data_IF_581006517457
#
_entry.id   IF_581006517457
#
_cell.length_a   1.000
_cell.length_b   1.000
_cell.length_c   1.000
_cell.angle_alpha   90.00
_cell.angle_beta   90.00
_cell.angle_gamma   90.00
#
_symmetry.space_group_name_H-M   'P 1'
#
loop_
_entity.id
_entity.type
_entity.pdbx_description
1 polymer ?
#
# COMPACT_ATOMS: atom_id res chain seq x y z
N UNK A 1 13.37 -25.91 5.58
CA UNK A 1 14.13 -24.57 6.08
C UNK A 1 13.24 -23.69 7.56
N UNK A 2 12.26 -23.31 6.93
CA UNK A 2 11.05 -23.11 7.68
C UNK A 2 9.96 -23.76 8.37
N UNK A 3 9.97 -25.03 8.67
CA UNK A 3 8.98 -25.67 9.29
C UNK A 3 8.86 -25.23 10.50
N UNK A 4 9.24 -24.37 11.11
CA UNK A 4 9.03 -24.30 12.46
C UNK A 4 8.19 -22.74 12.65
N UNK A 5 8.16 -21.85 11.13
CA UNK A 5 7.87 -21.19 11.08
C UNK A 5 6.10 -20.85 11.14
N UNK A 6 5.37 -19.71 11.92
CA UNK A 6 4.32 -20.01 11.28
C UNK A 6 4.00 -19.37 10.19
N UNK A 7 4.43 -18.54 9.89
CA UNK A 7 3.91 -18.25 7.89
C UNK A 7 5.87 -18.06 7.68
N UNK A 8 5.86 -18.04 6.51
CA UNK A 8 6.75 -17.36 5.33
C UNK A 8 6.51 -16.87 4.40
N UNK A 9 6.76 -15.30 3.81
CA UNK A 9 6.73 -14.53 3.02
C UNK A 9 7.67 -14.98 1.88
N UNK A 10 6.92 -15.58 0.67
CA UNK A 10 7.76 -15.89 -0.29
C UNK A 10 8.51 -14.71 -1.13
N UNK A 11 7.65 -13.88 -1.26
CA UNK A 11 8.13 -12.66 -2.26
C UNK A 11 7.09 -11.24 -0.90
N UNK A 12 8.07 -10.32 -1.43
CA UNK A 12 7.30 -9.10 -0.85
C UNK A 12 7.67 -8.12 -1.93
N UNK A 13 6.66 -6.97 -2.37
CA UNK A 13 6.96 -6.15 -3.36
C UNK A 13 6.56 -5.26 -2.73
N UNK A 14 7.11 -3.66 -2.96
CA UNK A 14 6.72 -2.54 -2.41
C UNK A 14 6.91 -1.28 -3.92
N UNK A 15 6.18 -1.18 -4.06
CA UNK A 15 6.41 0.12 -5.05
C UNK A 15 5.92 1.61 -4.72
N UNK A 16 6.82 2.72 -4.96
CA UNK A 16 6.26 3.84 -4.56
C UNK A 16 6.24 5.07 -5.46
N UNK A 17 5.22 5.35 -5.94
CA UNK A 17 5.06 6.72 -7.28
C UNK A 17 4.96 7.95 -6.44
N UNK A 18 5.95 8.67 -6.90
CA UNK A 18 5.76 10.09 -6.94
C UNK A 18 5.61 11.06 -7.52
N UNK A 19 4.34 11.67 -8.18
CA UNK A 19 4.54 12.89 -9.13
C UNK A 19 3.86 13.98 -8.54
N UNK A 20 4.33 14.89 -9.23
CA UNK A 20 3.93 16.67 -8.93
C UNK A 20 3.28 17.17 -9.95
N UNK A 21 2.15 17.71 -10.09
CA UNK A 21 0.76 18.47 -10.90
C UNK A 21 0.81 20.01 -10.00
N UNK A 22 0.63 20.74 -11.26
CA UNK A 22 0.26 22.08 -11.07
C UNK A 22 -1.60 21.94 -11.17
N UNK A 23 -1.82 22.57 -10.71
CA UNK A 23 -3.47 22.68 -11.18
C UNK A 23 -3.73 24.00 -10.72
N UNK A 24 -4.71 24.76 -11.78
CA UNK A 24 -4.79 26.36 -11.89
C UNK A 24 -6.41 26.19 -11.11
N UNK A 25 -5.96 27.11 -9.39
CA UNK A 25 -6.93 27.62 -8.82
C UNK A 25 -7.79 29.16 -8.79
N UNK A 26 -9.44 29.25 -8.92
CA UNK A 26 -9.58 30.20 -8.76
C UNK A 26 -10.32 30.62 -7.56
N UNK A 27 -9.84 31.51 -7.11
CA UNK A 27 -10.58 32.78 -5.69
C UNK A 27 -10.87 34.12 -5.86
N UNK A 28 -12.17 33.99 -5.58
CA UNK A 28 -12.98 35.34 -6.68
C UNK A 28 -12.29 35.39 -7.90
N UNK A 29 -12.17 36.54 -8.00
CA UNK A 29 -11.71 37.18 -9.53
C UNK A 29 -9.97 36.72 -9.63
N UNK A 30 -9.45 36.26 -8.73
CA UNK A 30 -7.82 35.89 -8.93
C UNK A 30 -7.76 34.27 -8.92
N UNK A 31 -6.92 34.24 -10.17
CA UNK A 31 -6.14 32.67 -10.37
C UNK A 31 -4.52 32.83 -9.60
N UNK A 32 -4.68 31.50 -9.59
CA UNK A 32 -3.20 30.88 -9.10
C UNK A 32 -3.25 29.30 -8.74
N UNK A 33 -1.94 29.30 -9.16
CA UNK A 33 -1.60 27.83 -9.41
C UNK A 33 -1.01 27.20 -8.23
N UNK A 34 -1.90 25.72 -7.63
CA UNK A 34 -1.53 24.89 -6.45
C UNK A 34 -0.60 23.74 -6.98
N UNK A 35 0.58 23.36 -5.99
CA UNK A 35 1.21 22.39 -6.61
C UNK A 35 0.71 20.99 -5.50
N UNK A 36 0.79 20.01 -6.25
CA UNK A 36 -0.01 19.27 -5.82
C UNK A 36 0.81 17.80 -5.86
N UNK A 37 0.95 17.16 -4.91
CA UNK A 37 1.36 15.48 -5.10
C UNK A 37 1.18 14.82 -4.82
N UNK A 38 0.90 13.77 -5.84
CA UNK A 38 0.19 12.46 -6.21
C UNK A 38 1.05 11.57 -5.51
N UNK A 39 0.84 10.28 -4.43
CA UNK A 39 1.55 9.70 -3.87
C UNK A 39 0.81 8.25 -3.79
N UNK A 40 0.95 7.35 -4.79
CA UNK A 40 0.71 5.70 -4.83
C UNK A 40 1.74 5.35 -4.13
N UNK A 41 1.14 4.54 -3.47
CA UNK A 41 1.95 2.97 -2.58
C UNK A 41 1.37 1.73 -3.29
N UNK A 42 2.34 0.72 -3.46
CA UNK A 42 1.56 -0.28 -3.96
C UNK A 42 2.46 -1.44 -3.06
N UNK A 43 1.82 -2.27 -2.24
CA UNK A 43 2.48 -3.14 -1.20
C UNK A 43 1.46 -4.61 -1.81
N UNK A 44 3.06 -5.75 -2.31
CA UNK A 44 1.73 -7.18 -2.65
C UNK A 44 2.92 -7.87 -1.68
N UNK A 45 2.25 -9.15 -1.27
CA UNK A 45 3.11 -9.93 -0.35
C UNK A 45 2.45 -11.76 -1.19
N UNK A 46 3.29 -12.70 -1.04
CA UNK A 46 3.11 -13.61 -0.97
C UNK A 46 3.26 -14.48 0.30
N UNK A 47 2.78 -15.09 1.18
CA UNK A 47 2.66 -15.63 1.95
C UNK A 47 1.75 -16.74 2.54
N UNK A 48 3.29 -17.49 2.46
CA UNK A 48 2.86 -19.32 2.83
C UNK A 48 2.38 -19.56 4.56
N UNK A 49 1.02 -20.20 4.56
CA UNK A 49 0.49 -20.06 5.81
C UNK A 49 0.84 -21.63 6.36
N UNK A 50 1.99 -21.65 7.04
CA UNK A 50 2.23 -22.43 7.50
C UNK A 50 2.02 -23.88 9.26
N UNK A 51 0.55 -22.75 9.55
CA UNK A 51 0.32 -23.35 10.87
C UNK A 51 -1.13 -22.62 11.42
N UNK A 52 -1.99 -22.91 12.05
CA UNK A 52 -3.48 -21.99 13.05
C UNK A 52 -2.99 -20.75 13.32
N UNK A 53 -2.15 -20.79 13.76
CA UNK A 53 -1.53 -19.31 14.63
C UNK A 53 -1.92 -17.72 13.01
N UNK A 54 -0.65 -18.63 11.93
CA UNK A 54 -1.25 -17.68 10.54
C UNK A 54 -2.22 -17.55 10.07
N UNK A 55 -2.84 -19.02 10.10
CA UNK A 55 -4.09 -18.84 9.43
C UNK A 55 -5.20 -18.03 9.85
N UNK A 56 -5.09 -18.17 11.18
CA UNK A 56 -6.01 -16.83 12.54
C UNK A 56 -5.87 -15.66 11.76
N UNK A 57 -4.35 -14.96 12.08
CA UNK A 57 -3.78 -14.05 11.45
C UNK A 57 -4.41 -13.76 10.23
N UNK A 58 -4.35 -14.36 9.18
CA UNK A 58 -4.59 -14.07 7.61
C UNK A 58 -6.19 -13.96 7.07
N UNK A 59 -6.96 -14.70 7.93
CA UNK A 59 -8.52 -15.03 8.04
C UNK A 59 -9.43 -13.86 7.57
N UNK A 60 -8.84 -12.36 7.92
CA UNK A 60 -9.09 -11.19 8.47
C UNK A 60 -8.39 -10.09 8.60
N UNK A 61 -9.02 -9.21 7.43
CA UNK A 61 -8.07 -7.80 7.26
C UNK A 61 -8.56 -6.87 7.30
N UNK A 62 -8.21 -5.52 8.25
CA UNK A 62 -9.19 -4.80 9.02
C UNK A 62 -8.06 -3.64 8.17
N UNK A 63 -8.89 -2.71 7.33
CA UNK A 63 -8.12 -1.33 6.54
C UNK A 63 -9.32 -0.35 6.34
N UNK A 64 -8.62 1.05 6.04
CA UNK A 64 -9.45 1.71 5.65
C UNK A 64 -9.68 2.40 4.65
N UNK A 65 -10.59 2.30 3.67
CA UNK A 65 -10.98 2.30 2.14
C UNK A 65 -10.59 3.82 2.19
N UNK A 66 -11.11 4.95 2.72
CA UNK A 66 -10.90 6.59 2.33
C UNK A 66 -11.08 6.95 3.88
N UNK A 67 -10.03 8.54 3.50
CA UNK A 67 -10.11 9.52 4.89
C UNK A 67 -9.67 10.81 4.06
N UNK A 68 -9.99 11.79 4.13
CA UNK A 68 -10.69 12.96 3.95
C UNK A 68 -10.14 13.97 4.95
N UNK A 69 -9.15 14.84 5.17
CA UNK A 69 -8.68 16.10 5.91
C UNK A 69 -9.39 17.35 5.08
N UNK A 70 -9.93 17.96 5.51
CA UNK A 70 -10.02 19.42 4.96
C UNK A 70 -9.17 20.57 5.66
N UNK A 71 -8.58 21.39 4.71
CA UNK A 71 -7.71 23.04 4.85
C UNK A 71 -8.73 24.03 4.35
N UNK A 72 -9.18 24.78 5.38
CA UNK A 72 -9.55 25.72 5.05
C UNK A 72 -8.86 26.60 4.12
N UNK A 73 -9.90 26.97 2.82
CA UNK A 73 -9.08 27.80 2.18
C UNK A 73 -8.02 26.96 0.73
N UNK A 74 -7.35 25.80 1.27
CA UNK A 74 -6.31 25.18 0.87
C UNK A 74 -6.90 24.19 -0.34
N UNK A 75 -8.25 23.72 0.49
CA UNK A 75 -8.66 22.20 0.20
C UNK A 75 -8.61 20.97 0.98
N UNK A 76 -8.76 20.31 0.33
CA UNK A 76 -8.41 18.33 0.93
C UNK A 76 -7.40 17.82 0.66
N UNK A 77 -6.72 17.03 1.68
CA UNK A 77 -5.92 15.71 1.23
C UNK A 77 -7.27 15.05 1.37
N UNK A 78 -7.14 13.46 0.34
CA UNK A 78 -7.74 12.61 0.20
C UNK A 78 -6.83 11.17 -0.31
N UNK A 79 -7.06 10.88 0.68
CA UNK A 79 -6.78 8.98 0.97
C UNK A 79 -7.67 8.32 0.53
N UNK A 80 -7.06 7.16 -0.64
CA UNK A 80 -7.88 6.07 -0.95
C UNK A 80 -7.00 4.93 -0.41
N UNK A 81 -7.60 3.77 0.01
CA UNK A 81 -6.90 2.66 -0.17
C UNK A 81 -7.35 1.55 -0.97
N UNK A 82 -7.20 0.62 -1.60
CA UNK A 82 -7.59 -0.95 -2.04
C UNK A 82 -7.43 -2.00 -1.51
N UNK A 83 -7.49 -3.40 -0.70
CA UNK A 83 -6.91 -4.04 -0.38
C UNK A 83 -7.67 -5.68 -1.44
N UNK A 84 -6.66 -5.96 -2.07
CA UNK A 84 -6.93 -7.39 -2.96
C UNK A 84 -6.51 -8.84 -2.48
N UNK A 85 -7.31 -9.62 -2.35
CA UNK A 85 -6.51 -10.93 -1.58
C UNK A 85 -6.94 -12.01 -2.66
N UNK A 86 -6.15 -12.88 -2.65
CA UNK A 86 -6.11 -14.37 -3.76
C UNK A 86 -5.64 -15.16 -2.48
N UNK A 87 -6.34 -16.20 -3.23
CA UNK A 87 -5.79 -17.43 -2.01
C UNK A 87 -5.56 -18.75 -3.67
N UNK A 88 -4.08 -19.39 -3.40
CA UNK A 88 -3.34 -19.96 -4.48
C UNK A 88 -3.26 -21.36 -3.12
N UNK A 89 -4.19 -22.11 -3.77
CA UNK A 89 -4.19 -23.49 -3.09
C UNK A 89 -2.85 -24.35 -3.52
N UNK A 90 -2.45 -25.49 -2.50
CA UNK A 90 -1.33 -26.49 -2.95
C UNK A 90 -0.89 -27.15 -4.21
N UNK A 91 -2.43 -27.28 -4.90
CA UNK A 91 -2.51 -27.89 -6.36
C UNK A 91 -2.24 -26.72 -7.44
N UNK A 92 -2.59 -25.44 -7.58
CA UNK A 92 -1.93 -24.27 -8.28
C UNK A 92 -3.62 -23.76 -8.58
N UNK A 93 -4.80 -24.01 -8.01
CA UNK A 93 -5.61 -23.43 -7.88
C UNK A 93 -5.83 -22.33 -7.91
N UNK A 94 -6.12 -21.30 -8.27
CA UNK A 94 -6.36 -19.83 -7.55
C UNK A 94 -7.62 -19.18 -7.43
N UNK A 95 -7.81 -18.99 -5.88
CA UNK A 95 -9.30 -18.15 -5.43
C UNK A 95 -9.37 -16.85 -5.24
N UNK A 96 -10.27 -16.08 -5.65
CA UNK A 96 -10.44 -14.92 -5.37
C UNK A 96 -10.78 -14.42 -4.69
N UNK A 97 -10.79 -13.45 -3.46
CA UNK A 97 -11.46 -13.05 -2.68
C UNK A 97 -12.77 -12.37 -2.88
N UNK A 98 -13.99 -12.12 -2.76
CA UNK A 98 -14.99 -11.37 -3.61
C UNK A 98 -14.98 -9.97 -2.60
N UNK A 99 -15.03 -9.29 -3.12
CA UNK A 99 -15.92 -7.86 -2.72
C UNK A 99 -16.75 -8.13 -1.81
N UNK A 100 -17.76 -8.89 -1.98
CA UNK A 100 -19.42 -9.10 -1.30
C UNK A 100 -18.50 -9.75 0.49
N UNK A 101 -17.26 -10.55 0.04
CA UNK A 101 -16.92 -10.64 1.52
C UNK A 101 -16.31 -9.49 2.37
N UNK A 102 -16.57 -8.17 2.05
CA UNK A 102 -16.28 -7.41 2.79
C UNK A 102 -17.41 -6.96 3.97
N UNK A 103 -16.94 -6.83 4.99
CA UNK A 103 -17.62 -6.18 5.54
C UNK A 103 -17.84 -4.77 6.26
N UNK A 104 -18.54 -3.69 5.96
CA UNK A 104 -18.48 -2.39 6.55
C UNK A 104 -18.50 -1.93 8.25
N UNK A 105 -17.13 -1.97 8.28
CA UNK A 105 -17.57 -1.46 9.66
C UNK A 105 -17.86 0.19 10.12
N UNK A 106 -19.04 0.27 10.29
CA UNK A 106 -19.83 1.39 10.63
C UNK A 106 -19.86 1.85 11.86
N UNK A 107 -18.75 2.08 12.36
CA UNK A 107 -18.58 2.99 13.47
C UNK A 107 -18.82 4.34 13.20
N UNK A 108 -20.25 4.69 13.71
CA UNK A 108 -20.78 5.83 12.74
C UNK A 108 -20.52 6.76 13.74
N UNK A 109 -19.09 7.63 12.74
CA UNK A 109 -19.10 9.38 12.85
C UNK A 109 -18.81 9.81 11.29
N UNK A 110 -19.74 10.74 10.92
CA UNK A 110 -19.28 11.49 9.93
C UNK A 110 -18.72 11.36 8.54
N UNK A 111 -19.08 10.91 7.48
CA UNK A 111 -18.32 10.84 6.36
C UNK A 111 -16.89 11.04 5.76
N UNK A 112 -16.40 11.09 6.68
CA UNK A 112 -14.47 11.74 6.60
C UNK A 112 -13.50 10.11 6.51
N UNK A 113 -14.09 9.19 7.25
CA UNK A 113 -13.31 7.52 7.56
C UNK A 113 -14.16 6.91 7.69
N UNK A 114 -14.08 5.45 6.33
CA UNK A 114 -14.57 4.59 6.30
C UNK A 114 -13.75 3.63 6.48
N UNK A 115 -13.80 2.37 7.35
CA UNK A 115 -13.18 1.49 7.69
C UNK A 115 -14.29 0.22 7.02
N UNK A 116 -13.70 -1.01 6.57
CA UNK A 116 -13.73 -1.90 6.51
C UNK A 116 -13.10 -3.28 7.08
N UNK A 117 -13.75 -4.59 6.75
CA UNK A 117 -13.24 -5.87 7.09
C UNK A 117 -13.62 -6.89 6.23
N UNK A 118 -11.99 -7.24 5.76
CA UNK A 118 -12.37 -8.36 4.66
C UNK A 118 -11.98 -9.85 5.48
N UNK A 119 -13.41 -10.64 5.32
CA UNK A 119 -12.85 -12.55 5.60
C UNK A 119 -12.33 -12.86 4.48
N UNK A 120 -11.29 -13.47 4.78
CA UNK A 120 -10.89 -14.69 3.99
C UNK A 120 -11.03 -15.98 4.03
N UNK A 121 -12.53 -16.77 3.24
CA UNK A 121 -13.14 -17.51 3.69
C UNK A 121 -12.41 -19.25 2.62
N UNK A 122 -12.05 -20.04 3.33
CA UNK A 122 -11.74 -20.94 2.27
C UNK A 122 -10.03 -21.07 2.41
N UNK A 123 -9.56 -20.41 3.43
CA UNK A 123 -8.51 -20.40 3.14
C UNK A 123 -7.97 -21.26 4.59
N UNK A 124 -6.72 -21.75 4.46
CA UNK A 124 -6.48 -23.34 5.09
C UNK A 124 -4.74 -22.96 5.09
N UNK A 125 -4.04 -23.79 6.17
CA UNK A 125 -2.63 -24.46 6.17
C UNK A 125 -2.39 -25.29 5.24
N UNK A 126 -0.78 -24.44 4.54
CA UNK A 126 -0.60 -25.34 3.27
C UNK A 126 -1.26 -24.33 1.92
N UNK A 127 -1.75 -22.92 2.14
CA UNK A 127 -2.06 -22.39 1.28
C UNK A 127 -0.92 -21.51 1.22
N UNK A 128 -1.30 -21.03 -0.32
CA UNK A 128 -0.38 -19.42 0.20
C UNK A 128 -1.56 -18.40 -0.40
N UNK A 129 -1.17 -17.32 0.54
CA UNK A 129 -1.93 -15.84 0.55
C UNK A 129 -1.00 -15.07 -0.37
N UNK A 130 -2.14 -14.46 -1.48
CA UNK A 130 -1.32 -13.18 -2.62
C UNK A 130 -2.29 -12.06 -1.88
N UNK A 131 -1.52 -11.13 -0.84
CA UNK A 131 -2.19 -9.82 -0.69
C UNK A 131 -1.56 -9.15 -1.02
N UNK A 132 -2.47 -7.61 -1.32
CA UNK A 132 -2.29 -6.76 -2.41
C UNK A 132 -2.96 -5.40 -1.47
N UNK A 133 -1.69 -4.34 -1.37
CA UNK A 133 -2.39 -3.21 -1.28
C UNK A 133 -1.86 -1.99 -1.59
N UNK A 134 -2.63 -1.04 -1.96
CA UNK A 134 -2.57 0.01 -2.39
C UNK A 134 -3.44 1.60 -2.08
N UNK A 135 -2.13 2.33 -1.50
CA UNK A 135 -2.85 3.91 -0.91
C UNK A 135 -2.57 4.63 -2.19
N UNK A 136 -3.28 5.63 -2.34
CA UNK A 136 -2.89 6.84 -3.22
C UNK A 136 -3.90 8.01 -2.15
N UNK A 137 -2.85 9.09 -2.16
CA UNK A 137 -2.74 10.05 -1.32
C UNK A 137 -2.81 11.15 -2.34
N UNK A 138 -3.67 12.43 -2.26
CA UNK A 138 -3.26 13.36 -2.67
C UNK A 138 -3.13 14.46 -1.62
N UNK A 139 -1.69 14.95 -1.98
CA UNK A 139 -1.50 16.02 -0.73
C UNK A 139 -0.96 17.16 -1.52
N UNK A 140 -0.99 18.61 -0.83
CA UNK A 140 -0.98 19.41 -0.62
C UNK A 140 0.37 20.28 -0.11
N UNK A 141 1.00 19.61 0.52
CA UNK A 141 1.67 20.15 1.16
C UNK A 141 3.39 20.15 0.25
N UNK A 142 4.15 20.76 0.05
CA UNK A 142 5.55 20.92 -0.35
C UNK A 142 6.50 20.13 -0.40
N UNK A 143 6.65 19.38 1.18
CA UNK A 143 7.34 18.50 1.48
C UNK A 143 6.00 17.07 2.20
N UNK A 144 6.31 16.14 2.39
CA UNK A 144 6.38 14.77 2.61
C UNK A 144 6.89 14.60 4.03
N UNK A 145 6.28 13.71 4.88
CA UNK A 145 6.80 13.33 5.66
C UNK A 145 8.02 11.97 4.94
N UNK A 146 9.19 11.97 5.79
CA UNK A 146 10.03 10.58 5.44
C UNK A 146 9.22 8.66 4.98
N UNK A 147 9.55 8.87 4.16
CA UNK A 147 8.80 7.32 3.79
C UNK A 147 10.12 6.23 4.14
N UNK A 148 9.66 5.15 5.09
CA UNK A 148 10.63 4.36 5.57
C UNK A 148 10.28 2.82 4.81
N UNK A 149 10.93 2.11 4.14
CA UNK A 149 11.01 0.91 3.91
C UNK A 149 12.04 -0.15 5.13
N UNK A 150 11.09 -0.98 5.52
CA UNK A 150 11.75 -1.59 6.43
C UNK A 150 11.56 -3.41 5.91
N UNK A 151 12.98 -3.75 5.83
CA UNK A 151 13.50 -5.28 5.55
C UNK A 151 13.21 -6.41 6.37
N UNK A 152 12.35 -5.64 7.62
CA UNK A 152 12.07 -6.99 8.63
C UNK A 152 10.51 -6.93 9.14
N UNK A 153 10.48 -7.95 8.98
CA UNK A 153 8.73 -8.37 9.12
C UNK A 153 8.79 -9.56 10.10
N UNK A 154 7.20 -9.93 10.71
CA UNK A 154 7.30 -10.06 11.25
C UNK A 154 7.01 -12.33 11.08
N UNK A 155 7.83 -12.26 9.94
CA UNK A 155 7.99 -13.89 9.47
C UNK A 155 8.95 -13.67 8.78
N UNK A 156 9.80 -14.47 8.78
CA UNK A 156 10.76 -14.86 7.45
C UNK A 156 10.66 -14.46 5.89
N UNK A 157 11.39 -13.25 5.20
CA UNK A 157 11.16 -12.89 3.78
C UNK A 157 12.21 -13.44 3.07
N UNK A 158 11.52 -14.74 2.17
CA UNK A 158 13.28 -15.01 1.06
C UNK A 158 12.81 -13.75 -0.12
N UNK A 159 12.63 -13.33 -0.56
CA UNK A 159 12.58 -12.40 -1.28
C UNK A 159 11.70 -11.43 -1.22
N UNK A 160 12.60 -9.88 -1.36
CA UNK A 160 11.90 -8.35 -1.15
C UNK A 160 12.60 -7.89 -2.18
N UNK A 161 11.57 -6.72 -3.08
CA UNK A 161 11.89 -6.13 -3.91
C UNK A 161 11.18 -4.64 -4.13
N UNK A 162 11.85 -3.60 -3.92
CA UNK A 162 11.35 -2.25 -3.94
C UNK A 162 12.17 -1.23 -5.29
N UNK A 163 10.92 -0.93 -5.54
CA UNK A 163 10.87 0.49 -6.45
C UNK A 163 9.95 1.34 -5.72
N UNK A 164 11.38 2.57 -6.05
CA UNK A 164 10.62 4.10 -6.65
C UNK A 164 10.83 4.90 -7.91
N UNK A 165 9.50 5.34 -8.10
CA UNK A 165 9.75 6.10 -9.70
C UNK A 165 9.49 7.80 -9.06
N UNK A 166 9.93 8.97 -9.14
CA UNK A 166 9.63 10.01 -8.04
C UNK A 166 9.86 11.01 -9.36
N UNK A 167 8.95 11.65 -9.84
CA UNK A 167 8.85 13.09 -10.44
C UNK A 167 10.38 13.48 -11.06
N UNK A 168 11.48 13.96 -11.98
CA UNK A 168 12.26 14.55 -11.76
C UNK A 168 12.45 15.99 -10.97
N UNK A 169 11.11 16.60 -10.95
CA UNK A 169 11.24 17.94 -10.41
C UNK A 169 10.88 17.96 -8.87
N UNK A 170 11.10 16.73 -8.40
CA UNK A 170 11.15 16.56 -6.79
C UNK A 170 12.12 16.44 -6.42
N UNK A 171 13.15 16.88 -5.40
CA UNK A 171 13.96 17.22 -4.83
C UNK A 171 14.05 16.39 -3.47
N UNK A 172 14.63 14.64 -4.38
CA UNK A 172 14.83 13.70 -2.88
C UNK A 172 16.37 13.43 -2.16
N UNK A 173 16.15 12.69 -0.86
CA UNK A 173 17.12 12.62 -0.55
C UNK A 173 16.81 11.03 0.05
N UNK A 174 17.69 9.96 0.00
CA UNK A 174 17.40 8.88 0.38
C UNK A 174 18.61 8.19 1.67
N UNK A 175 18.27 7.59 2.71
CA UNK A 175 19.57 6.52 3.52
C UNK A 175 19.15 5.67 4.01
N UNK A 176 20.40 4.95 3.71
CA UNK A 176 20.73 3.37 3.77
C UNK A 176 20.69 3.69 5.61
N UNK A 177 19.91 2.51 6.37
CA UNK A 177 19.84 2.40 7.79
C UNK A 177 20.29 0.75 8.17
N UNK A 178 21.32 0.55 8.67
CA UNK A 178 21.45 -0.52 9.35
C UNK A 178 21.53 -2.06 8.22
N UNK A 179 22.85 -1.46 7.53
CA UNK A 179 23.54 -2.36 6.44
C UNK A 179 22.22 -2.64 4.89
N UNK A 180 20.82 -1.48 5.15
CA UNK A 180 20.17 -1.97 3.81
C UNK A 180 20.74 -2.37 2.64
N UNK A 181 20.72 -2.59 1.61
CA UNK A 181 20.79 -2.54 0.48
C UNK A 181 21.02 -1.20 -0.69
N UNK A 182 21.45 -0.99 -1.38
CA UNK A 182 21.51 0.76 -2.06
C UNK A 182 20.63 0.11 -3.30
N UNK A 183 20.04 1.42 -3.35
CA UNK A 183 19.08 1.64 -4.77
C UNK A 183 20.00 1.50 -5.64
N UNK A 184 19.56 1.07 -7.02
CA UNK A 184 20.39 0.84 -8.20
C UNK A 184 19.21 2.42 -8.72
N UNK A 185 19.84 3.41 -8.85
CA UNK A 185 19.62 4.28 -9.88
C UNK A 185 19.26 4.31 -11.59
N UNK A 186 17.75 4.15 -11.87
CA UNK A 186 17.97 4.20 -13.90
C UNK A 186 17.11 5.54 -13.65
N UNK A 187 17.56 6.23 -15.29
CA UNK A 187 16.58 7.03 -15.51
C UNK A 187 15.69 6.09 -16.57
N UNK A 188 14.06 6.57 -16.02
CA UNK A 188 13.53 5.69 -17.25
C UNK A 188 13.86 6.84 -18.66
N UNK A 189 14.04 5.56 -19.20
CA UNK A 189 13.44 6.12 -21.04
C UNK A 189 12.54 7.01 -20.85
N UNK A 190 12.22 8.16 -21.50
CA UNK A 190 11.21 8.96 -22.24
C UNK A 190 10.59 7.88 -22.85
N UNK A 191 9.17 7.13 -22.30
CA UNK A 191 8.49 6.08 -23.47
C UNK A 191 7.68 7.34 -24.46
N UNK A 192 8.09 6.28 -25.72
CA UNK A 192 7.35 7.14 -26.73
C UNK A 192 6.00 6.75 -26.87
#
# INVERSE_FOLDING_TARGET
>A
KYKNESAVVLAAYDEMLLDQKSKLRMSGLNFYTVKQLNYNRLNRQLIYINDQASLKKFSEFDYKTYSKKHFAGLGDDIVRNVLGVRIIKPDGTIKEVSTDDYVTANEGKKDKDKGEKLAVPGLQVGDVIDVFTSEMKQIREENIAPVVFAFINDYPTLSYRIHCSIDPKLTTQYRQLNGAPDFKQSTAAEGN
#
